data_IF_277062113959
#
_entry.id   IF_277062113959
#
_cell.length_a   1.000
_cell.length_b   1.000
_cell.length_c   1.000
_cell.angle_alpha   90.00
_cell.angle_beta   90.00
_cell.angle_gamma   90.00
#
_symmetry.space_group_name_H-M   'P 1'
#
loop_
_entity.id
_entity.type
_entity.pdbx_description
1 polymer ?
#
# COMPACT_ATOMS: atom_id res chain seq x y z
N UNK A 1 0.10 1.41 28.82
CA UNK A 1 1.57 1.96 27.84
C UNK A 1 1.98 1.56 26.74
N UNK A 2 1.65 0.00 26.28
CA UNK A 2 2.71 -0.73 24.98
C UNK A 2 1.35 -0.76 24.18
N UNK A 3 -0.55 -0.85 24.43
CA UNK A 3 -0.83 -0.70 23.19
C UNK A 3 -1.47 0.76 22.04
N UNK A 4 -0.55 2.17 22.47
CA UNK A 4 -1.01 3.23 22.29
C UNK A 4 0.50 3.32 20.79
N UNK A 5 1.12 3.00 21.47
CA UNK A 5 2.90 2.96 20.88
C UNK A 5 2.70 1.83 19.44
N UNK A 6 1.97 1.22 20.14
CA UNK A 6 1.81 0.19 19.39
C UNK A 6 1.06 0.58 17.54
N UNK A 7 -0.10 1.03 18.00
CA UNK A 7 -1.38 1.63 17.11
C UNK A 7 -0.54 3.06 16.05
N UNK A 8 0.14 4.06 17.19
CA UNK A 8 1.14 4.85 16.79
C UNK A 8 2.14 4.79 15.76
N UNK A 9 2.53 3.59 15.80
CA UNK A 9 3.31 2.87 14.82
C UNK A 9 2.73 2.41 13.52
N UNK A 10 1.72 1.77 13.73
CA UNK A 10 0.85 1.23 12.67
C UNK A 10 0.37 2.80 11.53
N UNK A 11 -0.14 3.52 12.76
CA UNK A 11 -0.55 4.82 11.52
C UNK A 11 0.65 5.30 10.89
N UNK A 12 1.55 5.80 11.23
CA UNK A 12 2.72 5.88 10.81
C UNK A 12 3.53 5.75 9.74
N UNK A 13 3.64 4.05 9.88
CA UNK A 13 3.85 3.51 8.53
C UNK A 13 2.75 3.50 7.21
N UNK A 14 1.87 3.65 7.84
CA UNK A 14 1.11 3.32 6.43
C UNK A 14 0.85 4.84 6.09
N UNK A 15 0.83 5.94 6.56
CA UNK A 15 0.94 7.26 6.26
C UNK A 15 2.00 7.49 5.64
N UNK A 16 3.32 7.07 5.82
CA UNK A 16 4.35 7.01 5.15
C UNK A 16 4.83 6.97 4.40
N UNK A 17 3.87 5.46 4.05
CA UNK A 17 3.82 4.55 2.38
C UNK A 17 3.40 5.30 1.82
N UNK A 18 1.89 5.65 1.81
CA UNK A 18 0.66 6.22 1.18
C UNK A 18 1.20 7.87 0.68
N UNK A 19 1.95 8.97 1.67
CA UNK A 19 2.95 9.62 0.80
C UNK A 19 3.90 9.85 0.01
N UNK A 20 4.74 8.52 0.32
CA UNK A 20 5.64 8.46 -0.77
C UNK A 20 4.95 8.09 -2.03
N UNK A 21 3.81 6.85 -1.91
CA UNK A 21 3.11 6.73 -3.16
C UNK A 21 2.92 7.74 -3.81
N UNK A 22 2.20 8.71 -3.33
CA UNK A 22 1.53 10.21 -3.67
C UNK A 22 2.16 11.24 -4.30
N UNK A 23 3.62 10.76 -3.95
CA UNK A 23 5.01 12.12 -4.31
C UNK A 23 5.46 11.04 -5.53
N UNK A 24 5.76 9.78 -5.41
CA UNK A 24 6.23 9.43 -6.56
C UNK A 24 5.67 9.21 -7.92
N UNK A 25 3.84 9.22 -7.62
CA UNK A 25 2.93 9.42 -8.59
C UNK A 25 2.85 10.51 -9.13
N UNK A 26 3.04 11.75 -8.59
CA UNK A 26 3.09 13.07 -8.70
C UNK A 26 4.31 13.32 -10.05
N UNK A 27 5.73 12.77 -9.39
CA UNK A 27 6.97 13.09 -10.02
C UNK A 27 7.05 12.14 -11.07
N UNK A 28 6.62 11.06 -11.25
CA UNK A 28 7.08 10.70 -12.54
C UNK A 28 5.50 10.36 -13.17
N UNK A 29 4.52 11.37 -13.33
CA UNK A 29 3.54 11.70 -14.04
C UNK A 29 2.44 10.50 -13.80
N UNK A 30 2.33 9.54 -13.16
CA UNK A 30 1.91 8.46 -12.82
C UNK A 30 1.07 8.20 -12.86
N UNK A 31 -0.71 7.86 -12.86
CA UNK A 31 -1.85 7.38 -12.77
C UNK A 31 -1.83 6.22 -11.83
N UNK A 32 -3.19 6.35 -11.07
CA UNK A 32 -3.44 4.91 -10.08
C UNK A 32 -3.35 3.73 -10.57
N UNK A 33 -3.58 3.69 -12.24
CA UNK A 33 -3.81 2.68 -12.88
C UNK A 33 -2.68 2.11 -13.10
N UNK A 34 -1.42 2.99 -13.43
CA UNK A 34 -0.05 2.60 -14.03
C UNK A 34 0.74 2.16 -12.92
N UNK A 35 0.62 2.71 -11.40
CA UNK A 35 1.05 2.05 -10.33
C UNK A 35 0.42 0.40 -9.68
N UNK A 36 -1.17 0.18 -10.21
CA UNK A 36 -1.50 -0.69 -10.35
C UNK A 36 -0.73 -1.81 -10.75
N UNK A 37 -0.95 -1.56 -12.42
CA UNK A 37 -0.39 -2.53 -12.80
C UNK A 37 1.14 -2.70 -12.83
N UNK A 38 1.99 -1.59 -12.06
CA UNK A 38 3.41 -1.88 -11.76
C UNK A 38 3.58 -2.87 -10.75
N UNK A 39 2.12 -2.98 -9.60
CA UNK A 39 2.40 -4.10 -8.80
C UNK A 39 2.24 -5.59 -8.51
N UNK A 40 0.83 -5.23 -9.08
CA UNK A 40 -0.21 -6.37 -9.69
C UNK A 40 0.61 -7.05 -10.86
N UNK A 41 1.56 -7.82 -10.46
CA UNK A 41 2.87 -8.85 -11.18
C UNK A 41 2.08 -9.85 -11.76
N UNK A 42 1.09 -10.38 -11.33
CA UNK A 42 0.12 -11.70 -12.24
C UNK A 42 -0.89 -11.17 -13.08
N UNK A 43 -1.32 -10.20 -12.74
CA UNK A 43 -2.42 -9.69 -13.55
C UNK A 43 -3.86 -10.54 -13.15
N UNK A 44 -4.07 -10.47 -12.00
CA UNK A 44 -5.25 -11.16 -11.69
C UNK A 44 -6.53 -10.08 -11.24
N UNK A 45 -6.13 -8.70 -11.50
CA UNK A 45 -7.33 -7.53 -11.42
C UNK A 45 -7.03 -7.58 -9.65
N UNK A 46 -6.29 -7.67 -9.13
CA UNK A 46 -5.88 -7.53 -7.61
C UNK A 46 -4.42 -7.46 -7.12
N UNK A 47 -4.41 -6.45 -5.70
CA UNK A 47 -2.86 -6.55 -5.20
C UNK A 47 -3.14 -7.55 -4.02
N UNK A 48 -2.64 -8.76 -3.73
CA UNK A 48 -2.04 -9.27 -2.79
C UNK A 48 -0.69 -8.75 -2.06
N UNK A 49 -0.43 -9.72 -0.78
CA UNK A 49 0.58 -8.97 0.13
C UNK A 49 1.85 -9.47 -0.26
N UNK A 50 2.25 -10.06 -0.80
CA UNK A 50 3.49 -10.24 -1.80
C UNK A 50 3.62 -9.27 -2.53
N UNK A 51 2.65 -8.86 -3.53
CA UNK A 51 2.96 -8.31 -4.63
C UNK A 51 2.87 -6.62 -4.29
N UNK A 52 1.78 -6.25 -3.42
CA UNK A 52 2.19 -5.07 -2.11
C UNK A 52 3.80 -4.79 -1.96
N UNK A 53 4.20 -6.11 -0.97
CA UNK A 53 5.24 -6.10 -0.62
C UNK A 53 6.51 -5.52 -1.37
N UNK A 54 6.50 -5.76 -2.61
CA UNK A 54 7.90 -5.67 -3.47
C UNK A 54 7.16 -4.51 -4.25
N UNK A 55 6.14 -4.05 -3.95
CA UNK A 55 6.00 -2.86 -4.89
C UNK A 55 5.90 -1.89 -3.83
N UNK A 56 5.59 -1.75 -2.65
CA UNK A 56 6.19 -0.79 -1.86
C UNK A 56 7.34 -0.91 -1.70
N UNK A 57 8.25 -1.57 -1.78
CA UNK A 57 9.88 -2.10 -1.17
C UNK A 57 10.37 -1.36 -2.55
N UNK A 58 9.79 -1.26 -3.54
CA UNK A 58 10.37 -0.70 -5.08
C UNK A 58 10.43 1.04 -4.21
N UNK A 59 9.43 1.47 -4.10
CA UNK A 59 9.23 2.75 -3.86
C UNK A 59 9.50 3.79 -2.56
N UNK A 60 9.09 2.85 -1.42
CA UNK A 60 9.37 3.39 0.08
C UNK A 60 10.79 3.03 0.38
N UNK A 61 11.24 1.58 -0.15
CA UNK A 61 12.54 1.01 0.68
C UNK A 61 12.11 -0.27 1.22
N UNK A 62 13.58 -0.78 1.90
CA UNK A 62 13.37 -1.77 3.24
C UNK A 62 12.62 -1.60 4.56
N UNK A 63 11.86 -0.22 4.51
CA UNK A 63 11.69 0.26 5.75
C UNK A 63 10.34 -0.71 6.54
N UNK A 64 9.83 -1.14 5.65
CA UNK A 64 8.53 -2.02 5.95
C UNK A 64 8.40 -3.44 6.51
N UNK A 65 8.51 -3.90 7.53
CA UNK A 65 7.68 -5.39 7.97
C UNK A 65 6.93 -6.26 7.01
N UNK A 66 6.85 -7.23 6.79
CA UNK A 66 5.66 -8.06 6.56
C UNK A 66 4.20 -7.97 7.01
N UNK A 67 4.33 -7.51 8.27
CA UNK A 67 3.21 -7.19 9.36
C UNK A 67 2.58 -6.04 9.32
N UNK A 68 3.58 -4.69 8.82
CA UNK A 68 3.29 -3.71 8.71
C UNK A 68 2.16 -3.63 7.21
N UNK A 69 3.12 -4.27 5.97
CA UNK A 69 2.23 -4.33 4.85
C UNK A 69 0.94 -5.16 4.99
N UNK A 70 0.71 -6.20 5.81
CA UNK A 70 -1.00 -7.01 5.83
C UNK A 70 -1.64 -5.75 6.95
N UNK A 71 -1.12 -5.03 7.22
CA UNK A 71 -1.86 -3.31 8.25
C UNK A 71 -2.39 -2.67 7.15
N UNK A 72 -1.00 -2.26 6.23
CA UNK A 72 -1.29 -1.36 5.32
C UNK A 72 -2.95 -2.58 4.16
N UNK A 73 -2.72 -3.64 4.01
CA UNK A 73 -4.01 -4.14 3.01
C UNK A 73 -5.00 -4.06 3.78
N UNK A 74 -5.20 -4.65 5.40
CA UNK A 74 -6.78 -4.34 6.05
C UNK A 74 -6.95 -2.69 6.14
N UNK A 75 -6.07 -1.70 6.13
CA UNK A 75 -6.93 -0.18 5.77
C UNK A 75 -6.69 0.18 4.24
N UNK A 76 -6.69 -0.95 3.48
CA UNK A 76 -7.42 -0.02 2.20
C UNK A 76 -8.23 -0.76 1.73
N UNK A 77 -8.17 -2.23 1.91
CA UNK A 77 -9.37 -3.74 1.94
C UNK A 77 -11.03 -2.62 2.46
N UNK A 78 -11.87 -2.66 1.82
CA UNK A 78 -13.16 -2.26 2.37
C UNK A 78 -13.96 -2.94 1.91
N UNK A 79 -13.66 -4.36 1.70
CA UNK A 79 -14.37 -5.24 0.91
C UNK A 79 -14.11 -6.54 1.82
N UNK A 80 -13.39 -6.96 2.34
CA UNK A 80 -12.47 -7.86 3.54
C UNK A 80 -12.01 -9.06 2.68
N UNK A 81 -11.91 -9.07 1.43
CA UNK A 81 -11.37 -10.20 0.50
C UNK A 81 -9.59 -10.15 0.29
N UNK A 82 -8.88 -9.36 2.06
CA UNK A 82 -7.79 -9.65 1.59
C UNK A 82 -7.10 -9.36 0.57
N UNK A 83 -7.28 -8.43 -0.02
CA UNK A 83 -6.46 -7.59 -1.41
C UNK A 83 -6.93 -6.67 -1.74
N UNK A 84 -6.67 -6.20 -2.76
CA UNK A 84 -6.18 -4.31 -2.70
C UNK A 84 -6.93 -4.20 -4.83
N UNK A 85 -8.43 -3.99 -4.69
CA UNK A 85 -8.59 -3.87 -6.58
C UNK A 85 -8.31 -2.28 -6.62
N UNK A 86 -8.33 -2.03 -7.86
CA UNK A 86 -8.09 -1.03 -8.47
C UNK A 86 -8.84 0.53 -7.49
N UNK A 87 -10.11 0.15 -7.20
CA UNK A 87 -11.05 1.23 -6.80
C UNK A 87 -10.39 1.84 -5.17
N UNK A 88 -10.07 0.44 -4.67
CA UNK A 88 -9.91 0.68 -3.36
C UNK A 88 -8.55 1.50 -3.12
N UNK A 89 -7.51 1.25 -3.91
CA UNK A 89 -6.32 1.85 -4.29
C UNK A 89 -6.43 3.45 -4.05
N UNK A 90 -7.69 3.58 -5.26
CA UNK A 90 -8.06 4.79 -5.82
C UNK A 90 -8.44 5.79 -4.66
N UNK A 91 -9.05 5.10 -3.89
CA UNK A 91 -10.05 5.64 -2.43
C UNK A 91 -8.81 6.04 -2.03
N UNK A 92 -7.73 5.00 -1.38
CA UNK A 92 -6.92 5.27 -0.02
C UNK A 92 -6.02 6.14 -0.85
N UNK A 93 -5.40 6.33 -2.36
CA UNK A 93 -4.80 7.75 -2.44
C UNK A 93 -5.47 8.79 -2.81
N UNK A 94 -6.63 8.73 -2.65
CA UNK A 94 -7.68 10.68 -3.15
C UNK A 94 -7.46 11.68 -2.22
#
# INVERSE_FOLDING_TARGET
MVLFYFNLRIYMATSEALEKLKDTMSREGKTVKDLFEEIDTNGDGTINGPELYKGIKKIVGDSLTPGQISMIITAFDTNGDNRIDVMELRNALS
#
